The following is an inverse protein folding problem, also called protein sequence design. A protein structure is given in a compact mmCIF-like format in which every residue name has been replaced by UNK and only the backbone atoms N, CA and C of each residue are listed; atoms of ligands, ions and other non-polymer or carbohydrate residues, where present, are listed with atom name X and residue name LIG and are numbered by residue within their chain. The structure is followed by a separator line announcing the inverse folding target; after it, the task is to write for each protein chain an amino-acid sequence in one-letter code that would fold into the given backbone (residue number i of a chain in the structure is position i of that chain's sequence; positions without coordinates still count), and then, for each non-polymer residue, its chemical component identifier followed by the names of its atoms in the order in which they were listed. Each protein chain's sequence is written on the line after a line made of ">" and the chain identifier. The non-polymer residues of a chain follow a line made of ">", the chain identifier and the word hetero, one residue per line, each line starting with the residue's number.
data_IF_755667907741
#
_entry.id   IF_755667907741
#
_cell.length_a   1.000
_cell.length_b   1.000
_cell.length_c   1.000
_cell.angle_alpha   90.00
_cell.angle_beta   90.00
_cell.angle_gamma   90.00
#
_symmetry.space_group_name_H-M   'P 1'
#
loop_
_entity.id
_entity.type
_entity.pdbx_description
1 polymer ?
#
# COMPACT_ATOMS: atom_id res chain seq x y z
N UNK A 1 -8.63 12.56 0.59
CA UNK A 1 -6.60 12.22 0.87
C UNK A 1 -5.94 12.84 1.71
N UNK A 2 -5.47 13.76 1.68
CA UNK A 2 -4.40 14.44 2.20
C UNK A 2 -5.36 15.15 3.38
N UNK A 3 -6.70 15.96 3.47
CA UNK A 3 -7.43 16.08 4.43
C UNK A 3 -7.73 15.12 5.71
N UNK A 4 -8.24 13.98 5.44
CA UNK A 4 -8.31 12.94 6.00
C UNK A 4 -6.98 12.10 7.20
N UNK A 5 -5.62 12.43 6.15
CA UNK A 5 -4.58 11.76 6.68
C UNK A 5 -4.14 12.75 7.72
N UNK A 6 -4.10 14.31 7.47
CA UNK A 6 -3.92 15.25 8.57
C UNK A 6 -5.25 14.90 9.62
N UNK A 7 -6.00 14.95 9.84
CA UNK A 7 -6.71 14.53 10.62
C UNK A 7 -6.54 13.29 11.89
N UNK A 8 -6.25 12.38 10.76
CA UNK A 8 -5.57 10.89 11.26
C UNK A 8 -4.46 11.63 12.61
N UNK A 9 -3.44 12.13 11.68
CA UNK A 9 -1.73 12.41 12.73
C UNK A 9 -2.25 13.70 13.24
N UNK A 10 -3.18 14.34 13.48
CA UNK A 10 -3.43 15.88 14.33
C UNK A 10 -4.52 15.14 15.55
N UNK A 11 -5.35 13.70 15.75
CA UNK A 11 -6.08 13.45 16.87
C UNK A 11 -5.49 12.66 17.67
N UNK A 12 -3.88 12.81 17.65
CA UNK A 12 -3.18 11.79 18.34
C UNK A 12 -2.66 12.66 19.90
N UNK A 13 -2.54 13.37 20.16
CA UNK A 13 -2.21 14.33 21.36
C UNK A 13 -2.86 15.50 22.05
N UNK A 14 -3.62 15.32 23.32
CA UNK A 14 -3.08 16.43 24.41
C UNK A 14 -2.13 17.06 25.05
N UNK A 15 -1.73 17.91 24.79
CA UNK A 15 -1.21 19.29 25.83
C UNK A 15 -0.07 18.54 26.59
N UNK A 16 1.06 19.15 26.29
CA UNK A 16 2.26 19.42 27.69
C UNK A 16 1.82 20.50 28.07
N UNK A 17 3.39 20.28 29.35
CA UNK A 17 3.23 21.27 30.21
C UNK A 17 4.87 21.74 29.41
N UNK A 18 4.99 22.62 29.45
CA UNK A 18 6.22 23.01 29.07
C UNK A 18 7.77 23.12 30.13
N UNK A 19 8.47 22.83 30.30
CA UNK A 19 9.61 23.01 30.95
C UNK A 19 10.94 23.73 30.35
N UNK A 20 10.72 25.25 29.90
CA UNK A 20 11.90 25.86 29.46
C UNK A 20 13.61 25.43 30.53
N UNK A 21 14.48 25.17 29.41
CA UNK A 21 16.00 25.31 29.64
C UNK A 21 16.73 26.44 28.76
N UNK A 22 17.64 27.43 29.80
CA UNK A 22 17.93 28.25 28.89
C UNK A 22 19.19 27.74 27.65
N UNK A 23 19.26 28.79 26.53
CA UNK A 23 20.62 28.37 25.35
C UNK A 23 21.98 29.04 25.67
N UNK A 24 22.53 28.06 25.85
CA UNK A 24 24.20 28.50 25.74
C UNK A 24 24.34 29.21 24.38
N UNK A 25 25.37 30.01 24.14
CA UNK A 25 25.67 30.81 22.98
C UNK A 25 27.07 30.24 22.41
N UNK A 26 27.05 29.57 21.58
CA UNK A 26 28.56 29.16 20.97
C UNK A 26 29.04 30.34 19.54
N UNK A 27 30.05 30.95 19.99
CA UNK A 27 31.05 31.80 19.11
C UNK A 27 31.05 31.34 17.80
N UNK A 28 30.66 32.10 16.65
CA UNK A 28 30.65 31.65 15.09
C UNK A 28 32.53 32.18 15.39
N UNK A 29 33.13 31.05 14.62
CA UNK A 29 34.54 31.98 13.47
C UNK A 29 33.92 32.13 12.30
N UNK A 30 34.39 33.39 11.66
CA UNK A 30 33.83 33.55 10.12
C UNK A 30 35.36 32.54 9.49
N UNK A 31 35.26 32.11 7.93
CA UNK A 31 35.66 31.83 7.10
C UNK A 31 35.27 32.45 5.58
N UNK A 32 36.49 32.64 4.62
CA UNK A 32 36.20 33.83 3.89
C UNK A 32 35.55 32.55 2.45
N UNK A 33 35.08 33.84 1.46
CA UNK A 33 34.02 33.81 0.74
C UNK A 33 35.13 33.45 -0.51
N UNK A 34 34.56 32.75 -1.59
CA UNK A 34 34.44 32.56 -3.22
C UNK A 34 34.61 30.93 -3.75
N UNK A 35 33.14 30.62 -4.26
CA UNK A 35 33.04 30.48 -5.62
C UNK A 35 31.50 29.87 -6.03
N UNK A 36 31.35 30.97 -6.77
CA UNK A 36 30.09 30.38 -7.79
C UNK A 36 29.18 28.98 -7.08
N UNK A 37 28.45 29.52 -6.98
CA UNK A 37 27.03 28.24 -6.93
C UNK A 37 26.34 28.62 -8.12
N UNK A 38 26.01 27.32 -8.53
CA UNK A 38 25.06 27.24 -10.29
C UNK A 38 23.87 27.40 -9.26
N UNK A 39 23.11 28.91 -9.26
CA UNK A 39 21.66 28.10 -9.40
C UNK A 39 21.12 27.49 -9.86
N UNK A 40 20.49 26.35 -9.24
CA UNK A 40 19.63 25.68 -9.03
C UNK A 40 18.43 26.51 -9.68
N UNK A 41 17.98 26.57 -10.81
CA UNK A 41 16.80 27.49 -11.13
C UNK A 41 15.49 26.95 -10.13
N UNK A 42 15.25 27.79 -9.12
CA UNK A 42 14.20 27.49 -8.58
C UNK A 42 12.31 28.06 -9.24
N UNK A 43 12.39 28.05 -10.22
CA UNK A 43 10.92 28.56 -10.87
C UNK A 43 10.17 27.50 -9.85
N UNK A 44 9.18 28.68 -9.28
CA UNK A 44 8.51 27.79 -8.50
C UNK A 44 7.05 27.52 -9.85
N UNK A 45 6.76 25.96 -9.98
CA UNK A 45 6.08 25.30 -10.70
C UNK A 45 4.61 26.08 -9.97
N UNK A 46 3.84 26.34 -11.08
CA UNK A 46 2.45 26.84 -11.07
C UNK A 46 2.11 25.39 -10.91
N UNK A 47 1.73 25.30 -9.73
CA UNK A 47 0.97 23.89 -9.28
C UNK A 47 -0.18 23.71 -9.65
N UNK A 48 -0.32 23.22 -11.14
CA UNK A 48 -1.71 22.88 -11.60
C UNK A 48 -1.86 21.99 -11.22
N UNK A 49 -3.37 22.14 -10.35
CA UNK A 49 -3.97 20.82 -9.29
C UNK A 49 -3.90 19.67 -9.92
N UNK A 50 -2.83 18.29 -9.84
CA UNK A 50 -3.37 17.08 -10.50
C UNK A 50 -2.55 16.87 -11.90
N UNK A 51 -1.75 17.89 -12.70
CA UNK A 51 -1.28 17.32 -13.81
C UNK A 51 0.49 17.10 -13.66
N UNK A 52 0.83 16.07 -13.64
CA UNK A 52 2.63 15.90 -13.46
C UNK A 52 3.02 16.83 -14.51
N UNK A 53 4.48 16.69 -13.75
CA UNK A 53 5.73 17.54 -15.27
C UNK A 53 5.38 16.48 -16.49
N UNK A 54 4.98 15.12 -16.35
CA UNK A 54 5.11 14.27 -17.55
C UNK A 54 4.11 14.26 -18.33
N UNK A 55 2.99 15.02 -18.05
CA UNK A 55 1.59 14.79 -18.57
C UNK A 55 1.29 16.48 -18.65
N UNK A 56 1.97 17.32 -18.49
CA UNK A 56 1.75 18.76 -18.87
C UNK A 56 2.41 19.37 -19.76
N UNK A 57 1.51 19.19 -21.34
CA UNK A 57 1.87 19.68 -22.35
C UNK A 57 2.35 21.07 -22.82
N UNK A 58 2.38 21.96 -21.88
CA UNK A 58 2.68 22.94 -22.04
C UNK A 58 4.01 23.71 -21.66
N UNK A 59 3.78 23.35 -20.02
CA UNK A 59 5.30 23.83 -19.22
C UNK A 59 5.81 22.43 -18.69
N UNK A 60 5.70 21.01 -19.25
CA UNK A 60 6.28 20.19 -18.87
C UNK A 60 6.71 19.30 -20.39
N UNK A 61 7.05 17.90 -19.83
CA UNK A 61 7.57 17.01 -20.66
C UNK A 61 6.18 15.92 -20.89
N UNK A 62 5.46 17.09 -21.50
CA UNK A 62 4.05 15.73 -22.17
C UNK A 62 4.47 15.69 -23.81
N UNK A 63 5.24 16.16 -23.65
CA UNK A 63 6.35 16.21 -25.32
C UNK A 63 6.84 14.53 -25.62
N UNK A 64 7.25 13.90 -24.52
CA UNK A 64 7.87 12.55 -24.31
C UNK A 64 6.93 11.57 -24.54
N UNK A 65 7.38 10.81 -24.77
CA UNK A 65 6.17 9.48 -24.58
C UNK A 65 6.40 8.77 -23.54
N UNK A 66 4.76 8.57 -23.07
CA UNK A 66 4.97 7.83 -21.44
C UNK A 66 3.56 6.97 -21.63
N UNK A 67 3.35 6.19 -21.04
CA UNK A 67 2.23 5.53 -20.90
C UNK A 67 1.04 6.22 -19.88
N UNK A 68 -0.20 5.99 -20.75
CA UNK A 68 -1.10 6.85 -19.74
C UNK A 68 -1.34 6.06 -18.36
N UNK A 69 -2.37 7.27 -17.18
CA UNK A 69 -2.53 5.84 -16.75
C UNK A 69 -4.02 6.37 -16.14
N UNK A 70 -4.76 5.73 -15.43
CA UNK A 70 -6.14 6.09 -15.30
C UNK A 70 -6.19 6.98 -14.47
N UNK A 71 -7.31 8.58 -14.74
CA UNK A 71 -7.77 9.46 -13.46
C UNK A 71 -7.92 8.74 -12.44
N UNK A 72 -7.84 9.48 -10.96
CA UNK A 72 -8.63 9.06 -9.92
C UNK A 72 -9.51 9.71 -9.66
N UNK A 73 -10.38 9.10 -9.20
CA UNK A 73 -10.24 7.92 -8.52
C UNK A 73 -10.07 6.45 -9.39
N UNK A 74 -8.85 5.50 -8.99
CA UNK A 74 -9.08 4.63 -10.37
C UNK A 74 -9.18 3.46 -9.82
N UNK A 75 -10.23 2.55 -10.56
CA UNK A 75 -10.59 1.19 -10.63
C UNK A 75 -9.56 0.23 -11.28
N UNK A 76 -8.50 0.58 -11.58
CA UNK A 76 -7.46 -0.20 -12.25
C UNK A 76 -6.12 0.47 -12.18
N UNK A 77 -4.97 -0.53 -11.93
CA UNK A 77 -3.91 0.33 -11.91
C UNK A 77 -3.58 1.35 -10.31
N UNK A 78 -4.58 0.85 -9.50
CA UNK A 78 -4.39 1.01 -8.55
C UNK A 78 -3.08 0.65 -7.97
N UNK A 79 -2.41 1.74 -6.91
CA UNK A 79 -0.99 1.31 -6.27
C UNK A 79 -1.47 2.20 -4.48
N UNK A 80 -1.54 1.47 -3.51
CA UNK A 80 -1.13 1.21 -2.55
C UNK A 80 0.22 1.22 -1.92
N UNK A 81 0.16 2.01 -0.65
CA UNK A 81 1.39 2.09 -0.18
C UNK A 81 1.46 1.23 1.16
N UNK A 82 2.87 0.99 1.60
CA UNK A 82 2.16 -0.27 2.98
C UNK A 82 3.35 1.46 3.77
N UNK A 83 2.54 1.78 4.75
CA UNK A 83 3.29 2.54 5.53
C UNK A 83 4.72 2.22 6.40
N UNK A 84 5.40 3.05 7.33
CA UNK A 84 6.51 2.56 8.24
C UNK A 84 6.73 1.43 8.79
N UNK A 85 7.13 0.07 7.99
CA UNK A 85 6.89 -0.98 9.59
C UNK A 85 7.48 -1.81 10.33
N UNK A 86 8.92 -1.77 10.07
CA UNK A 86 9.90 -1.55 10.60
C UNK A 86 10.65 -0.80 11.38
N UNK A 87 10.82 0.28 10.19
CA UNK A 87 11.97 1.71 10.56
C UNK A 87 10.99 2.59 11.63
N UNK A 88 11.37 3.24 12.31
CA UNK A 88 11.53 4.34 13.29
C UNK A 88 11.45 5.73 11.80
N UNK A 89 10.20 5.85 11.55
CA UNK A 89 10.28 7.47 10.72
C UNK A 89 9.62 8.43 11.43
N UNK A 90 10.23 9.72 11.18
CA UNK A 90 9.69 10.93 11.38
C UNK A 90 8.72 11.41 11.19
N UNK A 91 7.84 12.12 12.11
CA UNK A 91 6.33 12.57 11.81
C UNK A 91 6.40 12.72 10.46
N UNK A 92 7.04 13.46 9.81
CA UNK A 92 7.07 14.04 8.14
C UNK A 92 6.59 13.23 7.24
N UNK A 93 7.54 12.03 7.58
CA UNK A 93 7.91 11.21 6.44
C UNK A 93 7.17 10.98 5.67
N UNK A 94 5.66 10.59 6.34
CA UNK A 94 4.90 9.86 4.99
C UNK A 94 4.19 11.21 4.64
N UNK A 95 4.17 12.80 5.10
CA UNK A 95 3.83 13.56 5.06
C UNK A 95 4.32 13.89 3.04
N UNK A 96 5.70 13.99 3.81
CA UNK A 96 6.71 14.39 2.38
C UNK A 96 7.09 13.32 1.04
N UNK A 97 6.57 11.93 1.49
CA UNK A 97 5.84 10.72 0.42
C UNK A 97 4.51 11.56 -0.36
N UNK A 98 3.31 11.64 0.48
CA UNK A 98 2.09 12.09 0.31
C UNK A 98 2.45 13.27 -0.70
N UNK A 99 2.92 14.88 -0.41
CA UNK A 99 3.23 15.87 -0.84
C UNK A 99 3.76 15.51 -1.99
N UNK A 100 4.82 14.61 -2.02
CA UNK A 100 5.78 14.45 -3.48
C UNK A 100 4.91 13.75 -4.51
N UNK A 101 4.87 12.61 -3.98
CA UNK A 101 4.31 11.17 -5.15
C UNK A 101 2.67 11.09 -4.74
N UNK A 102 1.60 11.80 -3.89
CA UNK A 102 0.34 11.58 -4.00
C UNK A 102 -0.54 11.17 -5.29
N UNK A 103 -0.27 11.84 -6.42
CA UNK A 103 -0.57 11.64 -7.58
C UNK A 103 -0.80 10.25 -7.60
N UNK A 104 0.31 9.72 -7.44
CA UNK A 104 0.56 8.04 -7.63
C UNK A 104 0.21 7.27 -6.68
N UNK A 105 -0.46 7.43 -5.12
CA UNK A 105 -0.91 6.25 -4.28
C UNK A 105 -2.19 6.56 -4.02
N UNK A 106 -2.89 5.23 -4.42
CA UNK A 106 -4.51 5.58 -4.54
C UNK A 106 -4.94 4.72 -2.56
N UNK A 107 -3.83 4.31 -2.07
CA UNK A 107 -4.47 3.94 -0.49
C UNK A 107 -2.99 3.62 0.48
N UNK A 108 -3.38 3.59 1.44
CA UNK A 108 -2.49 3.60 2.34
C UNK A 108 -2.39 2.80 3.84
N UNK A 109 -1.77 1.61 3.56
CA UNK A 109 -1.61 0.74 4.89
C UNK A 109 -1.23 1.09 6.00
N UNK A 110 -1.46 1.19 7.02
CA UNK A 110 -0.60 1.27 8.06
C UNK A 110 -0.58 -0.20 8.89
N UNK A 111 0.56 -0.65 8.83
CA UNK A 111 1.14 -1.90 8.63
C UNK A 111 2.03 -2.16 10.18
N UNK A 112 2.40 -3.23 10.92
CA UNK A 112 2.74 -3.65 12.11
C UNK A 112 2.41 -3.71 12.94
N UNK A 113 2.72 -4.29 14.23
CA UNK A 113 1.80 -4.60 15.41
C UNK A 113 1.97 -4.00 16.45
N UNK A 114 3.28 -2.65 16.61
CA UNK A 114 3.36 -1.68 17.92
C UNK A 114 2.80 -0.51 17.95
N UNK A 115 1.91 -0.15 17.56
CA UNK A 115 1.21 0.82 17.27
C UNK A 115 -0.27 0.86 17.22
N UNK A 116 -1.05 1.72 18.05
CA UNK A 116 -2.25 1.97 18.03
C UNK A 116 -3.23 2.30 17.40
N UNK A 117 -3.18 2.13 16.36
CA UNK A 117 -3.84 2.24 14.24
C UNK A 117 -3.38 0.87 13.54
N UNK A 118 -3.45 -0.13 13.51
CA UNK A 118 -3.16 -1.30 12.56
C UNK A 118 -4.32 -1.89 12.45
N UNK A 119 -4.39 -2.60 11.16
CA UNK A 119 -5.58 -2.90 10.68
C UNK A 119 -5.36 -4.76 10.03
N UNK A 120 -4.19 -5.27 9.99
CA UNK A 120 -4.12 -6.45 9.82
C UNK A 120 -4.14 -7.65 11.25
N UNK A 121 -3.09 -7.96 11.92
CA UNK A 121 -2.15 -8.20 12.85
C UNK A 121 -2.82 -8.01 14.25
N UNK A 122 -3.35 -6.73 13.98
CA UNK A 122 -3.89 -6.39 15.22
C UNK A 122 -5.43 -6.52 15.25
N UNK A 123 -5.94 -5.88 14.34
CA UNK A 123 -7.29 -7.17 14.28
C UNK A 123 -7.15 -8.46 14.62
N UNK A 124 -6.54 -9.48 14.25
CA UNK A 124 -6.27 -10.99 14.48
C UNK A 124 -6.27 -10.70 16.44
N UNK A 125 -5.41 -10.32 16.35
CA UNK A 125 -4.78 -10.02 18.10
C UNK A 125 -6.41 -9.77 18.43
N UNK A 126 -7.16 -9.16 18.22
CA UNK A 126 -8.17 -8.40 19.03
C UNK A 126 -9.21 -9.87 18.69
N UNK A 127 -8.91 -10.35 17.86
CA UNK A 127 -10.41 -12.14 17.61
C UNK A 127 -9.69 -13.15 18.69
N UNK A 128 -8.77 -12.39 19.37
CA UNK A 128 -8.34 -13.88 20.45
C UNK A 128 -8.56 -13.47 21.77
N UNK A 129 -9.46 -12.35 21.96
CA UNK A 129 -10.07 -12.01 23.32
C UNK A 129 -11.31 -12.71 23.31
N UNK A 130 -11.46 -12.84 24.97
CA UNK A 130 -12.68 -13.49 25.38
C UNK A 130 -13.99 -12.70 25.05
N UNK A 131 -13.68 -11.24 25.32
CA UNK A 131 -15.16 -10.63 24.29
C UNK A 131 -14.87 -10.50 23.11
N UNK A 132 -15.04 -11.11 22.28
CA UNK A 132 -14.15 -10.27 20.45
C UNK A 132 -15.64 -9.46 20.10
N UNK A 133 -16.49 -9.49 20.13
CA UNK A 133 -17.94 -8.98 20.21
C UNK A 133 -17.43 -7.42 20.47
N UNK A 134 -17.53 -6.95 21.76
CA UNK A 134 -16.87 -5.52 22.02
C UNK A 134 -15.75 -5.22 21.77
N UNK A 135 -14.84 -5.93 22.03
CA UNK A 135 -13.32 -5.65 21.47
C UNK A 135 -13.71 -4.79 19.98
N UNK A 136 -13.93 -6.17 19.05
CA UNK A 136 -14.11 -5.47 17.89
C UNK A 136 -14.57 -4.26 17.19
N UNK A 137 -16.03 -4.35 18.13
CA UNK A 137 -16.84 -2.56 18.04
C UNK A 137 -16.07 -1.55 18.33
N UNK A 138 -15.52 -1.38 19.59
CA UNK A 138 -14.89 -0.24 19.61
C UNK A 138 -13.40 -0.39 18.69
N UNK A 139 -13.19 -1.04 18.10
CA UNK A 139 -11.83 -1.00 17.51
C UNK A 139 -12.52 -0.37 15.76
N UNK A 140 -13.80 -0.76 15.25
CA UNK A 140 -14.42 -0.53 13.98
C UNK A 140 -14.59 1.19 14.07
N UNK A 141 -15.02 1.41 15.60
CA UNK A 141 -15.55 2.61 15.98
C UNK A 141 -13.95 4.02 16.11
N UNK A 142 -13.40 3.00 16.68
CA UNK A 142 -11.94 3.83 16.74
C UNK A 142 -11.35 4.15 15.32
N UNK A 143 -11.34 3.14 14.62
CA UNK A 143 -10.70 3.63 13.43
C UNK A 143 -11.68 4.77 12.56
N UNK A 144 -13.13 4.37 12.55
CA UNK A 144 -13.97 5.38 12.06
C UNK A 144 -13.65 6.93 12.53
N UNK A 145 -13.42 6.77 13.81
CA UNK A 145 -13.33 8.12 14.86
C UNK A 145 -11.61 9.09 13.96
N UNK A 146 -10.81 7.76 13.83
CA UNK A 146 -9.59 8.20 13.31
C UNK A 146 -9.72 8.63 11.47
N UNK A 147 -11.00 8.30 10.89
CA UNK A 147 -10.54 9.00 9.75
C UNK A 147 -10.70 7.41 8.61
N UNK A 148 -10.13 6.55 9.33
CA UNK A 148 -10.35 5.36 8.10
C UNK A 148 -11.01 5.36 7.72
N UNK A 149 -11.18 4.74 5.90
CA UNK A 149 -12.15 4.22 5.25
C UNK A 149 -12.58 2.61 4.90
N UNK A 150 -11.06 2.26 4.64
CA UNK A 150 -11.02 1.06 4.54
C UNK A 150 -10.27 0.14 5.67
N UNK A 151 -10.91 -1.34 5.92
CA UNK A 151 -10.61 -1.98 6.92
C UNK A 151 -10.12 -3.46 6.28
N UNK A 152 -8.59 -3.92 6.51
CA UNK A 152 -8.26 -4.70 6.21
C UNK A 152 -8.42 -6.15 6.88
N UNK A 153 -8.98 -7.14 7.03
CA UNK A 153 -9.30 -8.40 7.74
C UNK A 153 -8.40 -9.55 6.95
N UNK A 154 -7.29 -9.77 7.70
CA UNK A 154 -6.42 -10.58 7.11
C UNK A 154 -6.75 -12.49 8.17
N UNK A 155 -6.22 -13.05 7.69
CA UNK A 155 -6.45 -14.53 8.57
C UNK A 155 -4.85 -15.22 8.28
N UNK A 156 -3.79 -14.19 8.32
CA UNK A 156 -2.26 -15.15 8.65
C UNK A 156 -1.58 -15.58 9.64
N UNK A 157 -2.28 -15.35 10.60
CA UNK A 157 -1.98 -15.97 11.92
C UNK A 157 -2.60 -16.85 13.16
N UNK A 158 -4.08 -16.24 12.23
CA UNK A 158 -5.79 -16.95 12.69
C UNK A 158 -6.05 -17.95 11.78
N UNK A 159 -6.14 -19.06 11.64
CA UNK A 159 -7.34 -19.98 11.41
C UNK A 159 -8.85 -19.53 11.51
N UNK A 160 -9.31 -18.84 10.33
CA UNK A 160 -10.69 -18.11 10.51
C UNK A 160 -11.88 -19.58 9.79
N UNK A 161 -12.78 -19.91 10.49
CA UNK A 161 -13.83 -20.45 9.45
C UNK A 161 -14.48 -18.96 7.96
N UNK A 162 -14.75 -20.04 6.84
CA UNK A 162 -15.15 -19.15 6.07
C UNK A 162 -16.46 -18.28 6.30
N UNK A 163 -17.25 -18.66 7.03
CA UNK A 163 -18.66 -17.99 7.26
C UNK A 163 -18.11 -17.39 8.31
N UNK A 164 -17.67 -17.59 9.49
CA UNK A 164 -17.08 -16.63 10.87
C UNK A 164 -16.20 -15.22 9.73
N UNK A 165 -15.13 -15.48 8.55
CA UNK A 165 -14.44 -14.35 7.69
C UNK A 165 -15.71 -13.51 7.13
N UNK A 166 -17.00 -14.24 6.83
CA UNK A 166 -18.06 -13.23 6.34
C UNK A 166 -18.37 -12.60 7.27
N UNK A 167 -18.81 -13.00 8.13
CA UNK A 167 -19.48 -12.52 9.37
C UNK A 167 -18.98 -11.16 9.95
N UNK A 168 -17.45 -11.14 9.84
CA UNK A 168 -16.36 -10.17 10.25
C UNK A 168 -16.58 -9.31 8.79
N UNK A 169 -16.68 -9.45 7.68
CA UNK A 169 -17.11 -8.95 6.28
C UNK A 169 -18.25 -8.05 7.25
N UNK A 170 -19.24 -8.30 6.68
CA UNK A 170 -20.44 -7.86 7.37
C UNK A 170 -20.60 -6.96 8.57
N UNK A 171 -19.67 -7.11 9.45
CA UNK A 171 -19.69 -6.35 10.91
C UNK A 171 -19.06 -5.34 10.17
N UNK A 172 -17.92 -5.16 9.53
CA UNK A 172 -16.98 -3.96 8.64
C UNK A 172 -18.17 -3.08 8.32
N UNK A 173 -18.76 -3.60 7.24
CA UNK A 173 -19.72 -3.03 6.30
C UNK A 173 -20.51 -2.13 7.24
N UNK A 174 -21.24 -2.78 8.14
CA UNK A 174 -22.24 -2.67 9.31
C UNK A 174 -21.69 -1.35 9.92
N UNK A 175 -20.84 -1.22 9.67
CA UNK A 175 -19.99 0.60 10.42
C UNK A 175 -19.52 1.37 9.50
N UNK A 176 -19.70 0.84 8.56
CA UNK A 176 -20.23 2.42 7.19
C UNK A 176 -18.67 1.89 6.71
N UNK A 177 -17.60 1.16 6.84
CA UNK A 177 -16.27 0.68 6.88
C UNK A 177 -16.53 0.08 5.40
N UNK A 178 -14.85 -0.43 4.85
CA UNK A 178 -14.74 -1.18 3.44
C UNK A 178 -14.08 -2.38 4.01
N UNK A 179 -14.37 -3.24 3.93
CA UNK A 179 -13.75 -4.81 3.80
C UNK A 179 -12.55 -4.62 3.28
N UNK A 180 -11.06 -5.21 3.29
CA UNK A 180 -10.52 -5.76 2.47
C UNK A 180 -9.80 -7.40 2.80
N UNK A 181 -10.42 -7.81 2.18
CA UNK A 181 -10.33 -9.07 3.08
C UNK A 181 -8.46 -9.50 2.40
N UNK A 182 -7.48 -10.48 3.27
CA UNK A 182 -6.61 -10.17 2.56
C UNK A 182 -6.17 -11.80 2.45
N UNK A 183 -5.91 -12.45 1.76
CA UNK A 183 -6.11 -14.23 1.01
C UNK A 183 -4.56 -14.67 0.69
N UNK A 184 -3.90 -15.63 1.58
CA UNK A 184 -2.51 -16.01 1.22
C UNK A 184 -2.88 -17.77 0.84
N UNK A 185 -2.28 -18.23 0.12
CA UNK A 185 -2.07 -20.32 0.25
C UNK A 185 -1.32 -20.40 1.42
N UNK A 186 -0.61 -19.69 2.00
CA UNK A 186 0.73 -20.03 3.21
C UNK A 186 -0.29 -19.72 4.30
N UNK A 187 -0.82 -21.05 5.50
CA UNK A 187 -1.09 -20.78 6.73
C UNK A 187 0.09 -20.38 7.90
N UNK A 188 0.25 -19.22 8.48
CA UNK A 188 1.42 -19.00 9.51
C UNK A 188 2.23 -17.71 8.42
N UNK A 189 1.75 -17.17 7.92
CA UNK A 189 2.19 -16.23 6.59
C UNK A 189 2.03 -15.07 7.90
N UNK A 190 3.36 -13.86 7.53
CA UNK A 190 3.53 -12.69 7.99
C UNK A 190 4.06 -12.39 9.28
N UNK A 191 5.08 -11.73 9.56
CA UNK A 191 5.37 -11.26 10.97
C UNK A 191 7.10 -12.30 10.76
N UNK A 192 7.67 -11.80 9.53
CA UNK A 192 9.07 -11.90 9.26
C UNK A 192 9.17 -13.55 9.90
N UNK A 193 8.29 -14.43 9.43
CA UNK A 193 8.63 -16.29 9.72
C UNK A 193 9.54 -16.70 8.33
N UNK A 194 9.97 -17.34 9.14
CA UNK A 194 11.45 -18.11 7.86
C UNK A 194 10.94 -18.79 6.55
N UNK A 195 11.28 -18.92 5.65
CA UNK A 195 11.15 -19.76 4.75
C UNK A 195 11.04 -21.00 4.86
N UNK A 196 11.96 -21.77 5.81
CA UNK A 196 11.60 -22.95 5.68
C UNK A 196 10.62 -23.44 6.86
N UNK A 197 9.94 -22.17 7.98
CA UNK A 197 9.40 -22.83 9.26
C UNK A 197 8.11 -22.80 8.42
N UNK A 198 7.73 -22.34 7.20
CA UNK A 198 6.63 -22.06 6.22
C UNK A 198 6.90 -23.33 5.43
N UNK A 199 7.72 -23.27 4.95
CA UNK A 199 7.65 -25.03 4.15
C UNK A 199 7.50 -25.90 4.88
N UNK A 200 7.93 -26.13 6.11
CA UNK A 200 7.26 -27.06 6.64
C UNK A 200 5.79 -27.27 7.11
N UNK A 201 4.98 -25.94 6.84
CA UNK A 201 3.65 -26.04 6.88
C UNK A 201 2.68 -26.36 5.82
N UNK A 202 3.44 -26.01 4.10
CA UNK A 202 3.45 -26.61 3.36
C UNK A 202 2.05 -25.07 2.40
N UNK A 203 2.39 -25.16 1.18
CA UNK A 203 1.44 -23.92 0.32
C UNK A 203 0.34 -24.99 0.04
N UNK A 204 -1.04 -24.44 -0.07
CA UNK A 204 -2.22 -25.19 -0.72
C UNK A 204 -2.45 -24.60 -1.89
N UNK A 205 -3.18 -25.42 -2.29
CA UNK A 205 -3.64 -24.88 -4.06
C UNK A 205 -4.44 -23.53 -4.38
N UNK A 206 -4.67 -23.23 -4.92
CA UNK A 206 -5.44 -21.23 -5.33
C UNK A 206 -6.92 -21.63 -4.69
N UNK A 207 -7.55 -23.34 -5.37
CA UNK A 207 -8.63 -23.59 -5.13
C UNK A 207 -9.86 -22.38 -3.72
N UNK A 208 -8.76 -22.60 -2.98
CA UNK A 208 -9.53 -22.28 -1.30
C UNK A 208 -9.46 -21.08 -1.47
N UNK A 209 -8.54 -20.18 -1.83
CA UNK A 209 -8.51 -18.97 -2.20
C UNK A 209 -9.38 -18.50 -3.08
N UNK A 210 -9.57 -18.76 -4.36
CA UNK A 210 -10.30 -18.52 -5.09
C UNK A 210 -11.75 -18.47 -4.67
N UNK A 211 -12.03 -19.71 -3.96
CA UNK A 211 -13.66 -19.74 -3.67
C UNK A 211 -13.69 -18.74 -2.72
N UNK A 212 -13.03 -18.94 -1.50
CA UNK A 212 -12.81 -17.93 -0.68
C UNK A 212 -13.42 -16.29 -1.15
N UNK A 213 -12.29 -15.88 -2.27
CA UNK A 213 -12.41 -14.76 -2.89
C UNK A 213 -14.17 -14.29 -3.58
N UNK A 214 -14.40 -15.37 -4.34
CA UNK A 214 -15.62 -14.93 -5.16
C UNK A 214 -17.18 -14.77 -4.17
N UNK A 215 -16.86 -15.30 -2.58
CA UNK A 215 -17.71 -15.35 -1.60
C UNK A 215 -17.45 -14.04 -1.38
N UNK A 216 -16.39 -13.25 -1.16
CA UNK A 216 -16.16 -12.16 -0.27
C UNK A 216 -17.27 -11.13 -1.37
N UNK A 217 -16.40 -11.42 -2.93
CA UNK A 217 -16.76 -10.58 -3.88
C UNK A 217 -18.43 -10.42 -4.02
N UNK A 218 -19.05 -11.91 -3.83
CA UNK A 218 -20.57 -11.44 -3.47
C UNK A 218 -20.99 -11.22 -2.24
N UNK A 219 -20.40 -11.01 -1.16
CA UNK A 219 -20.80 -9.96 -0.17
C UNK A 219 -20.50 -8.34 -0.41
N UNK A 220 -19.77 -8.14 -1.42
CA UNK A 220 -19.82 -6.49 -1.63
C UNK A 220 -18.39 -6.26 -1.50
N UNK A 221 -17.50 -6.93 -1.12
CA UNK A 221 -16.26 -6.69 -1.02
C UNK A 221 -15.78 -5.75 -2.34
N UNK A 222 -14.85 -4.68 -2.18
CA UNK A 222 -14.18 -3.84 -3.26
C UNK A 222 -13.11 -4.30 -3.72
N UNK A 223 -12.21 -4.91 -3.38
CA UNK A 223 -11.22 -5.21 -3.12
C UNK A 223 -10.31 -6.34 -2.52
N UNK A 224 -9.96 -7.96 -3.44
CA UNK A 224 -9.09 -8.46 -2.68
C UNK A 224 -7.84 -8.15 -2.47
N UNK A 225 -6.90 -8.06 -1.25
CA UNK A 225 -5.78 -8.29 -1.21
C UNK A 225 -4.84 -9.87 -1.35
N UNK A 226 -4.07 -9.77 -2.32
CA UNK A 226 -3.45 -11.38 -1.93
C UNK A 226 -1.90 -11.12 -1.82
N UNK A 227 -1.74 -11.93 -0.79
CA UNK A 227 -0.59 -12.13 0.36
C UNK A 227 1.04 -12.47 -0.77
N UNK A 228 1.56 -11.90 -0.52
CA UNK A 228 2.61 -12.28 -1.62
C UNK A 228 3.92 -13.93 -1.06
N UNK A 229 3.29 -14.20 0.22
CA UNK A 229 3.97 -15.35 0.88
C UNK A 229 3.27 -16.54 0.50
N UNK A 230 4.03 -17.90 0.00
CA UNK A 230 4.32 -19.26 -0.90
C UNK A 230 4.06 -18.88 -2.10
N UNK A 231 3.39 -17.34 -2.93
CA UNK A 231 3.86 -17.21 -4.51
C UNK A 231 5.04 -16.24 -4.41
N UNK A 232 5.18 -15.50 -4.63
CA UNK A 232 6.58 -14.38 -4.66
C UNK A 232 7.75 -14.22 -3.74
N UNK A 233 7.09 -15.07 -2.61
CA UNK A 233 7.88 -14.41 -0.89
C UNK A 233 8.10 -15.97 -0.33
N UNK A 234 8.90 -16.51 0.28
CA UNK A 234 8.61 -17.19 0.94
C UNK A 234 9.07 -19.17 0.17
N UNK A 235 9.36 -18.17 -0.81
CA UNK A 235 9.47 -19.72 -2.12
C UNK A 235 10.79 -19.61 -2.56
N UNK A 236 11.16 -20.75 -2.83
CA UNK A 236 12.64 -21.30 -3.84
C UNK A 236 12.15 -20.79 -5.39
N UNK A 237 10.74 -20.65 -5.82
CA UNK A 237 10.78 -20.49 -7.51
C UNK A 237 9.50 -19.75 -7.33
N UNK A 238 8.98 -18.95 -7.91
CA UNK A 238 7.44 -18.18 -7.74
C UNK A 238 6.76 -18.89 -8.38
N UNK A 239 5.47 -18.97 -7.95
CA UNK A 239 4.40 -19.94 -7.77
C UNK A 239 3.64 -18.93 -8.96
N UNK A 240 3.78 -18.99 -10.52
CA UNK A 240 3.51 -17.87 -11.31
C UNK A 240 2.13 -18.75 -11.92
N UNK A 241 2.03 -19.68 -11.87
CA UNK A 241 0.43 -20.57 -12.05
C UNK A 241 -0.61 -20.18 -11.00
N UNK A 242 0.38 -19.90 -9.78
CA UNK A 242 -1.11 -19.24 -8.92
C UNK A 242 -1.76 -17.81 -9.32
N UNK A 243 -0.70 -17.34 -9.74
CA UNK A 243 -1.07 -15.52 -10.33
C UNK A 243 -1.98 -16.30 -11.13
N UNK A 244 -1.53 -16.63 -12.32
CA UNK A 244 -2.35 -16.99 -13.18
C UNK A 244 -3.73 -17.38 -13.56
N UNK A 245 -3.69 -18.64 -12.54
CA UNK A 245 -5.13 -18.76 -12.11
C UNK A 245 -6.55 -18.17 -11.18
N UNK A 246 -5.39 -17.26 -10.68
CA UNK A 246 -6.28 -15.81 -9.75
C UNK A 246 -6.55 -15.22 -11.09
N UNK A 247 -5.84 -14.76 -11.90
CA UNK A 247 -6.05 -13.55 -12.82
C UNK A 247 -7.31 -14.36 -14.14
N UNK A 248 -7.72 -15.38 -13.72
CA UNK A 248 -8.09 -16.26 -14.95
C UNK A 248 -9.58 -16.42 -14.27
N UNK A 249 -9.73 -16.41 -13.02
CA UNK A 249 -11.03 -16.94 -12.15
C UNK A 249 -11.54 -15.60 -11.15
N UNK A 250 -10.70 -14.61 -10.86
CA UNK A 250 -11.40 -13.33 -10.31
C UNK A 250 -11.35 -12.09 -11.32
N UNK A 251 -12.13 -10.81 -11.29
CA UNK A 251 -11.88 -10.21 -11.99
C UNK A 251 -10.94 -9.42 -11.57
N UNK A 252 -9.94 -8.92 -12.47
CA UNK A 252 -8.28 -8.65 -12.25
C UNK A 252 -8.59 -6.96 -11.10
N UNK A 253 -9.44 -6.37 -11.88
CA UNK A 253 -9.44 -4.95 -11.57
C UNK A 253 -10.07 -5.06 -9.54
N UNK A 254 -10.80 -5.81 -9.43
CA UNK A 254 -10.88 -6.04 -8.05
C UNK A 254 -9.66 -6.97 -7.36
N UNK A 255 -9.23 -7.51 -7.88
CA UNK A 255 -7.79 -8.13 -7.46
C UNK A 255 -6.67 -6.85 -7.39
N UNK A 256 -5.75 -7.12 -5.82
CA UNK A 256 -4.33 -6.33 -6.30
C UNK A 256 -3.52 -7.68 -5.44
N UNK A 257 -2.30 -7.36 -5.81
CA UNK A 257 -1.28 -8.54 -5.49
C UNK A 257 -0.13 -7.29 -4.61
N UNK A 258 0.19 -8.34 -3.42
CA UNK A 258 1.52 -7.30 -2.73
C UNK A 258 2.45 -7.71 -3.65
N UNK A 259 3.21 -6.62 -3.27
CA UNK A 259 4.66 -6.80 -4.40
C UNK A 259 5.24 -6.19 -4.12
N UNK A 260 5.88 -6.13 -2.62
CA UNK A 260 6.67 -5.20 -1.45
C UNK A 260 7.84 -5.41 -2.02
N UNK A 261 9.08 -6.24 -3.30
CA UNK A 261 10.04 -6.35 -3.86
C UNK A 261 10.45 -5.28 -4.94
N UNK A 262 10.94 -5.23 -5.72
CA UNK A 262 11.61 -4.34 -6.97
C UNK A 262 11.07 -5.69 -8.03
N UNK A 263 11.77 -6.58 -8.02
CA UNK A 263 11.87 -7.69 -8.98
C UNK A 263 10.22 -8.10 -9.34
N UNK A 264 9.53 -8.32 -8.37
CA UNK A 264 8.39 -8.80 -8.24
C UNK A 264 6.90 -7.63 -8.73
N UNK A 265 7.11 -6.20 -8.64
CA UNK A 265 5.96 -5.36 -9.44
C UNK A 265 6.60 -5.46 -11.08
N UNK A 266 8.24 -5.85 -10.99
CA UNK A 266 8.77 -5.50 -12.53
C UNK A 266 8.19 -6.70 -13.47
N UNK A 267 7.80 -8.32 -12.58
CA UNK A 267 7.68 -8.63 -13.22
C UNK A 267 5.30 -8.77 -13.49
N UNK A 268 4.86 -8.21 -12.42
CA UNK A 268 3.40 -8.20 -12.53
C UNK A 268 3.21 -7.01 -13.62
N UNK A 269 4.05 -5.72 -14.06
CA UNK A 269 3.93 -4.94 -14.96
C UNK A 269 4.17 -5.66 -16.30
N UNK A 270 5.06 -6.63 -16.18
CA UNK A 270 5.20 -7.26 -17.71
C UNK A 270 4.58 -8.01 -18.20
N UNK A 271 3.89 -9.10 -17.12
CA UNK A 271 2.98 -10.10 -17.45
C UNK A 271 1.27 -9.38 -17.49
N UNK A 272 1.55 -8.14 -17.00
CA UNK A 272 -0.31 -7.71 -16.76
C UNK A 272 -0.56 -6.46 -17.16
N UNK A 273 0.58 -5.55 -17.56
CA UNK A 273 0.94 -4.26 -18.15
C UNK A 273 0.63 -3.51 -16.70
N UNK A 274 0.42 -1.79 -17.57
CA UNK A 274 0.48 -0.96 -16.51
C UNK A 274 -0.24 -1.00 -15.38
N UNK A 275 -1.78 -1.69 -15.64
CA UNK A 275 -2.79 -1.60 -15.21
C UNK A 275 -3.24 -2.93 -14.15
N UNK A 276 -2.28 -3.17 -13.55
CA UNK A 276 -2.52 -4.55 -12.79
C UNK A 276 -2.10 -3.48 -11.20
N UNK A 277 -3.44 -3.98 -10.17
CA UNK A 277 -3.19 -3.40 -9.08
C UNK A 277 -1.90 -4.07 -7.91
N UNK A 278 -1.45 -2.78 -7.33
CA UNK A 278 0.01 -3.49 -6.68
C UNK A 278 -0.58 -2.67 -5.01
N UNK A 279 0.15 -3.61 -4.47
CA UNK A 279 0.19 -3.06 -2.98
C UNK A 279 1.78 -2.96 -2.79
N UNK A 280 2.69 -2.00 -2.14
CA UNK A 280 4.19 -1.88 -2.15
C UNK A 280 4.69 -1.12 -1.02
N UNK A 281 5.80 -0.92 -0.76
CA UNK A 281 6.30 -0.54 0.60
C UNK A 281 6.44 1.06 -0.38
N UNK A 282 5.98 1.85 0.55
CA UNK A 282 6.33 2.87 0.53
C UNK A 282 7.40 3.82 -0.63
N UNK A 283 8.87 3.18 0.12
CA UNK A 283 9.88 3.43 -0.50
C UNK A 283 10.26 3.47 -2.15
N UNK A 284 9.26 2.51 -2.49
CA UNK A 284 9.13 1.67 -3.76
C UNK A 284 8.72 2.53 -4.90
N UNK A 285 7.93 3.70 -4.22
CA UNK A 285 6.79 4.53 -5.25
C UNK A 285 7.43 4.87 -6.31
N UNK A 286 8.11 5.73 -6.39
CA UNK A 286 8.98 6.32 -7.13
C UNK A 286 8.87 5.20 -8.42
N UNK A 287 10.42 4.37 -8.02
CA UNK A 287 10.31 3.27 -8.99
C UNK A 287 9.41 2.47 -9.96
N UNK A 288 8.37 1.99 -8.90
CA UNK A 288 6.92 1.87 -9.40
C UNK A 288 6.35 2.66 -10.66
N UNK A 289 6.26 3.96 -9.89
CA UNK A 289 5.82 5.10 -10.70
C UNK A 289 6.18 5.43 -12.06
N UNK A 290 7.51 5.36 -12.14
CA UNK A 290 8.26 5.35 -13.27
C UNK A 290 8.25 4.45 -14.43
N UNK A 291 8.23 2.70 -14.01
CA UNK A 291 8.05 1.86 -14.59
C UNK A 291 6.75 1.63 -15.11
N UNK A 292 5.57 2.15 -15.01
CA UNK A 292 4.21 2.43 -15.05
C UNK A 292 4.09 3.27 -16.05
N UNK A 293 4.93 4.23 -16.19
CA UNK A 293 5.01 5.22 -17.46
C UNK A 293 5.88 4.83 -18.44
N UNK A 294 6.76 3.58 -17.94
CA UNK A 294 8.21 3.13 -19.40
C UNK A 294 8.55 3.95 -19.62
N UNK A 295 9.12 5.08 -18.37
CA UNK A 295 10.62 6.14 -18.35
C UNK A 295 11.42 5.54 -17.67
N UNK A 296 11.41 4.26 -17.15
CA UNK A 296 12.31 3.88 -16.21
C UNK A 296 12.09 2.44 -15.66
N UNK A 297 12.47 1.26 -15.54
CA UNK A 297 12.56 -0.17 -15.83
C UNK A 297 13.51 -0.71 -15.86
N UNK A 298 13.60 -1.86 -15.46
CA UNK A 298 14.22 -3.19 -15.98
C UNK A 298 14.86 -3.28 -17.77
N UNK A 299 15.78 -4.31 -17.65
CA UNK A 299 16.15 -4.53 -19.30
C UNK A 299 15.11 -4.92 -19.72
N UNK A 300 13.93 -5.54 -18.98
CA UNK A 300 12.83 -6.85 -19.84
C UNK A 300 11.78 -5.32 -20.04
N UNK A 301 11.91 -4.67 -19.02
CA UNK A 301 10.80 -3.54 -19.42
C UNK A 301 10.70 -1.95 -19.80
N UNK A 302 12.19 -1.51 -19.76
CA UNK A 302 12.16 -0.60 -19.85
C UNK A 302 12.04 0.27 -21.91
N UNK A 303 10.60 0.87 -22.40
CA UNK A 303 10.28 0.69 -22.95
C UNK A 303 9.47 -0.30 -23.70
N UNK A 304 9.43 -1.34 -23.09
CA UNK A 304 9.00 -2.57 -23.64
C UNK A 304 7.20 -3.26 -23.31
N UNK A 305 6.79 -2.13 -22.41
CA UNK A 305 5.16 -2.05 -22.08
C UNK A 305 4.62 -1.24 -22.86
N UNK A 306 3.57 -1.83 -23.00
CA UNK A 306 2.73 -1.01 -24.29
C UNK A 306 1.07 -1.26 -23.61
N UNK A 307 -0.22 -0.14 -23.32
CA UNK A 307 -1.13 -0.24 -23.41
C UNK A 307 -2.15 0.31 -24.75
N UNK A 308 -2.74 -0.43 -24.88
CA UNK A 308 -3.69 0.03 -25.92
C UNK A 308 -4.72 0.29 -25.12
N UNK A 309 -5.34 1.52 -25.50
CA UNK A 309 -6.49 2.15 -24.57
C UNK A 309 -7.55 2.73 -26.18
N UNK A 310 -8.96 1.80 -26.20
CA UNK A 310 -9.60 2.86 -26.84
C UNK A 310 -10.06 4.29 -27.07
N UNK A 311 -10.05 4.57 -26.22
CA UNK A 311 -9.16 6.16 -25.90
C UNK A 311 -8.66 6.55 -24.28
#
# INVERSE_FOLDING_TARGET
>A
MLSSIRNALAASFFKQPANAVPAQKILRAAAPAVTAARSFSTTPAQNKKGVTLLQDKDDGFGFARSNPRPAKPRSKGVTEIRGPYYTVMGKRYLSDVLETMGTHVDGLKFAGGKSRIHQGGWAEHLLTHADVGSVFDKYLKKCKDLGFDVIEVSSGFLSIPGDDWLRLVDKVHAYGLKAKPELGIQFGAGGDTAASDLEAIGTSDPGKLINMGKKFLNAGVERLMIESEGITENVKSWRTDVVSTIMKELPPEKVMFEAADPKVYNWYIREFGVDVNLFVDHSQIVQLSCLRHGIWGMADTFGKVVSFRPE
#
